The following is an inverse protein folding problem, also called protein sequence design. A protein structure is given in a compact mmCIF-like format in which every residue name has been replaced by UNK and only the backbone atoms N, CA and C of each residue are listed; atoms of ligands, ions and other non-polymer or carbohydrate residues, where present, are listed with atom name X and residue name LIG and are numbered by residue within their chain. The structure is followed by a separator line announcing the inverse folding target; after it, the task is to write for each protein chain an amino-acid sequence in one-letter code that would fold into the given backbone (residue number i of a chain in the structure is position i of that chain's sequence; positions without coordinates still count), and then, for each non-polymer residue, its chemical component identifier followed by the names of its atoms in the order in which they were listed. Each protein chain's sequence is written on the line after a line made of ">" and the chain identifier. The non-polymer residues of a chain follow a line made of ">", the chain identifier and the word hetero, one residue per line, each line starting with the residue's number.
data_IF_727967092860
#
_entry.id   IF_727967092860
#
_cell.length_a   1.000
_cell.length_b   1.000
_cell.length_c   1.000
_cell.angle_alpha   90.00
_cell.angle_beta   90.00
_cell.angle_gamma   90.00
#
_symmetry.space_group_name_H-M   'P 1'
#
loop_
_entity.id
_entity.type
_entity.pdbx_description
1 polymer ?
#
# COMPACT_ATOMS: atom_id res chain seq x y z
N UNK A 1 6.83 -21.64 -15.41
CA UNK A 1 7.41 -22.12 -14.82
C UNK A 1 6.61 -23.74 -14.56
N UNK A 2 6.63 -24.57 -14.85
CA UNK A 2 6.24 -26.04 -14.60
C UNK A 2 6.71 -26.31 -13.14
N UNK A 3 5.40 -27.18 -12.54
CA UNK A 3 5.73 -27.93 -11.32
C UNK A 3 6.58 -28.42 -11.45
N UNK A 4 6.88 -29.04 -10.20
CA UNK A 4 8.16 -30.65 -10.21
C UNK A 4 8.05 -31.47 -10.51
N UNK A 5 6.36 -31.78 -11.10
CA UNK A 5 5.88 -32.49 -11.75
C UNK A 5 5.42 -32.41 -13.34
N UNK A 6 6.16 -31.61 -13.82
CA UNK A 6 5.51 -31.26 -15.39
C UNK A 6 4.20 -30.94 -15.64
N UNK A 7 3.41 -30.86 -14.65
CA UNK A 7 2.28 -30.07 -14.77
C UNK A 7 2.08 -28.60 -15.14
N UNK A 8 0.87 -28.38 -16.03
CA UNK A 8 1.12 -26.70 -16.38
C UNK A 8 0.38 -26.22 -15.23
N UNK A 9 1.40 -25.42 -14.11
CA UNK A 9 0.99 -24.50 -13.02
C UNK A 9 -0.16 -23.56 -13.43
N UNK A 10 -1.09 -23.98 -12.67
CA UNK A 10 -2.03 -22.92 -13.01
C UNK A 10 -1.95 -21.63 -12.00
N UNK A 11 -1.03 -21.39 -11.40
CA UNK A 11 -0.54 -20.36 -10.54
C UNK A 11 -0.02 -19.09 -11.67
N UNK A 12 -0.20 -19.16 -13.08
CA UNK A 12 -0.06 -17.99 -13.88
C UNK A 12 -0.64 -16.89 -14.08
N UNK A 13 -2.60 -17.21 -13.44
CA UNK A 13 -3.33 -15.87 -12.89
C UNK A 13 -3.79 -15.94 -11.74
N UNK A 14 -3.19 -16.37 -10.35
CA UNK A 14 -3.99 -15.61 -9.38
C UNK A 14 -3.78 -14.03 -9.73
N UNK A 15 -4.89 -13.20 -10.72
CA UNK A 15 -5.13 -11.77 -10.20
C UNK A 15 -4.66 -11.64 -9.06
N UNK A 16 -3.45 -10.89 -9.01
CA UNK A 16 -2.92 -10.13 -7.41
C UNK A 16 -3.80 -8.65 -7.88
N UNK A 17 -5.11 -8.67 -7.35
CA UNK A 17 -5.41 -7.37 -7.10
C UNK A 17 -4.99 -6.52 -6.22
N UNK A 18 -4.61 -5.28 -6.87
CA UNK A 18 -4.59 -3.87 -5.35
C UNK A 18 -5.70 -4.43 -4.70
N UNK A 19 -5.22 -4.22 -2.66
CA UNK A 19 -5.73 -4.30 -2.12
C UNK A 19 -5.46 -3.21 -1.14
N UNK A 20 -5.98 -2.78 -0.31
CA UNK A 20 -5.53 -2.03 1.25
C UNK A 20 -6.24 -2.22 2.35
N UNK A 21 -6.61 -2.56 3.42
CA UNK A 21 -6.51 -2.99 4.65
C UNK A 21 -6.53 -1.89 5.44
N UNK A 22 -7.58 -1.50 5.96
CA UNK A 22 -7.27 -0.14 6.66
C UNK A 22 -8.43 -0.91 7.99
N UNK A 23 -7.59 -0.83 9.22
CA UNK A 23 -7.92 -1.39 10.52
C UNK A 23 -8.13 -0.84 11.59
N UNK A 24 -8.56 -0.71 12.76
CA UNK A 24 -8.46 -0.23 13.77
C UNK A 24 -8.05 -0.89 15.04
N UNK A 25 -6.91 -1.01 15.86
CA UNK A 25 -6.91 -2.29 16.96
C UNK A 25 -6.73 -0.98 18.18
N UNK A 26 -7.41 -1.39 19.41
CA UNK A 26 -7.57 0.14 20.70
C UNK A 26 -7.72 0.84 20.03
N UNK A 27 -6.89 1.92 19.88
CA UNK A 27 -7.62 3.70 19.63
C UNK A 27 -6.43 3.91 18.50
N UNK A 28 -5.82 3.03 17.96
CA UNK A 28 -4.88 2.96 16.92
C UNK A 28 -5.43 3.17 15.12
N UNK A 29 -5.00 3.63 14.45
CA UNK A 29 -5.60 3.26 13.24
C UNK A 29 -4.30 2.44 12.41
N UNK A 30 -3.88 1.32 11.72
CA UNK A 30 -3.09 0.75 10.73
C UNK A 30 -3.77 0.59 9.51
N UNK A 31 -3.07 0.60 8.86
CA UNK A 31 -3.07 -0.03 7.30
C UNK A 31 -1.90 -1.05 6.93
N UNK A 32 -2.28 -2.37 6.04
CA UNK A 32 -1.47 -2.96 5.21
C UNK A 32 -2.17 -3.18 4.21
N UNK A 33 -1.11 -3.45 2.69
CA UNK A 33 -1.96 -3.99 1.57
C UNK A 33 -0.87 -4.32 0.58
N UNK A 34 -1.21 -4.34 -0.36
CA UNK A 34 -0.62 -4.63 -1.66
C UNK A 34 -1.15 -3.74 -3.04
N UNK A 35 -0.46 -2.74 -3.07
CA UNK A 35 -0.94 -1.62 -5.11
C UNK A 35 -0.02 -2.60 -5.84
N UNK A 36 -0.66 -2.68 -7.06
CA UNK A 36 -0.25 -2.86 -8.61
C UNK A 36 -0.43 -1.58 -9.36
N UNK A 37 0.80 -1.32 -9.31
CA UNK A 37 1.20 0.16 -9.70
C UNK A 37 2.44 0.31 -11.11
N UNK A 38 2.55 1.12 -11.92
CA UNK A 38 3.09 1.23 -13.17
C UNK A 38 4.49 0.16 -13.86
N UNK A 39 4.01 -0.30 -14.91
CA UNK A 39 4.84 -1.35 -15.06
C UNK A 39 4.51 -2.74 -14.37
N UNK A 40 3.04 -3.48 -13.86
CA UNK A 40 3.43 -4.46 -12.94
C UNK A 40 3.75 -4.72 -11.98
N UNK A 41 4.61 -3.89 -11.29
CA UNK A 41 5.11 -3.63 -9.83
C UNK A 41 4.00 -3.58 -8.89
N UNK A 42 4.79 -4.67 -7.91
CA UNK A 42 3.98 -4.57 -6.44
C UNK A 42 4.26 -3.08 -5.34
N UNK A 43 3.64 -2.82 -4.97
CA UNK A 43 4.07 -1.86 -3.62
C UNK A 43 3.44 -3.06 -2.37
N UNK A 44 4.42 -3.17 -1.69
CA UNK A 44 3.91 -3.49 -0.26
C UNK A 44 3.73 -2.22 0.60
N UNK A 45 2.84 -2.02 1.80
CA UNK A 45 3.09 -0.61 2.13
C UNK A 45 2.52 -1.59 3.70
N UNK A 46 3.86 -1.69 4.11
CA UNK A 46 4.07 -2.18 5.98
C UNK A 46 5.03 -1.04 6.51
N UNK A 47 5.28 -0.79 8.12
CA UNK A 47 6.11 -0.17 8.47
C UNK A 47 7.89 -0.31 8.09
N UNK A 48 8.64 0.31 7.60
CA UNK A 48 10.13 0.26 7.51
C UNK A 48 11.04 -0.45 8.22
N UNK A 49 10.38 -1.57 9.46
CA UNK A 49 11.39 -2.02 10.62
C UNK A 49 12.47 -2.91 9.69
N UNK A 50 13.29 -2.72 10.00
CA UNK A 50 14.17 -3.99 9.05
C UNK A 50 13.87 -5.68 9.48
N UNK A 51 13.28 -6.23 8.87
CA UNK A 51 12.87 -7.96 9.07
C UNK A 51 11.54 -7.85 9.74
N UNK A 52 10.64 -6.61 9.83
CA UNK A 52 9.38 -7.21 10.55
C UNK A 52 8.78 -6.22 9.21
N UNK A 53 7.33 -7.13 8.79
CA UNK A 53 6.14 -6.45 8.12
C UNK A 53 5.06 -5.59 9.00
N UNK A 54 5.51 -4.80 9.82
CA UNK A 54 4.45 -4.74 10.97
C UNK A 54 3.09 -3.44 9.97
N UNK A 55 2.04 -3.30 10.03
CA UNK A 55 1.41 -2.45 9.90
C UNK A 55 1.56 -1.24 9.65
N UNK A 56 1.67 -0.22 8.67
CA UNK A 56 1.98 1.08 8.87
C UNK A 56 0.98 2.04 9.76
N UNK A 57 1.34 2.79 10.78
CA UNK A 57 -0.06 3.60 12.21
C UNK A 57 -0.01 4.20 11.48
N UNK A 58 -1.37 4.70 11.44
CA UNK A 58 -1.79 5.85 10.91
C UNK A 58 -3.23 7.00 12.13
N UNK A 59 -2.55 8.64 11.63
CA UNK A 59 -3.48 9.63 12.42
C UNK A 59 -4.44 10.45 11.92
N UNK A 60 -5.67 9.74 12.21
CA UNK A 60 -6.87 10.48 12.07
C UNK A 60 -6.66 12.48 12.06
N UNK A 61 -6.60 12.92 10.91
CA UNK A 61 -6.23 14.21 10.47
C UNK A 61 -7.96 14.38 9.94
N UNK A 62 -9.22 14.95 10.78
CA UNK A 62 -10.40 15.44 9.90
C UNK A 62 -11.15 14.11 9.62
N UNK A 63 -10.49 13.81 8.26
CA UNK A 63 -11.54 12.71 7.18
C UNK A 63 -10.70 11.99 6.47
N UNK A 64 -9.29 12.14 6.87
CA UNK A 64 -8.25 11.48 6.26
C UNK A 64 -6.71 10.91 7.46
N UNK A 65 -6.56 9.42 6.71
CA UNK A 65 -5.79 9.24 8.22
C UNK A 65 -4.44 9.41 7.16
N UNK A 66 -3.50 9.81 7.84
CA UNK A 66 -2.41 10.41 7.33
C UNK A 66 -0.88 9.47 8.57
N UNK A 67 -0.02 9.12 7.58
CA UNK A 67 1.17 8.66 8.12
C UNK A 67 2.55 9.49 7.81
N UNK A 68 3.46 10.12 8.92
CA UNK A 68 4.36 11.62 8.30
C UNK A 68 5.51 10.93 9.24
N UNK A 69 6.70 10.52 8.09
CA UNK A 69 8.17 10.42 8.92
C UNK A 69 9.03 11.39 8.58
N UNK A 70 9.89 12.19 9.15
CA UNK A 70 10.90 13.05 8.55
C UNK A 70 11.98 12.57 9.10
N UNK A 71 13.09 12.33 8.45
CA UNK A 71 14.58 12.02 8.68
C UNK A 71 14.91 12.83 8.06
N UNK A 72 15.48 14.20 8.79
CA UNK A 72 15.89 15.48 8.36
C UNK A 72 17.73 15.13 7.58
N UNK A 73 18.40 14.27 8.41
CA UNK A 73 19.33 14.01 8.30
C UNK A 73 19.78 13.04 7.25
N UNK A 74 18.80 12.43 6.26
CA UNK A 74 18.50 11.99 5.54
C UNK A 74 17.97 12.29 4.30
N UNK A 75 17.67 13.57 4.28
CA UNK A 75 16.54 14.08 3.33
C UNK A 75 14.77 14.02 3.48
N UNK A 76 14.53 12.85 4.40
CA UNK A 76 13.58 12.15 3.42
C UNK A 76 12.33 12.82 4.85
N UNK A 77 11.30 13.15 4.15
CA UNK A 77 10.04 13.95 4.34
C UNK A 77 8.93 13.23 3.71
N UNK A 78 8.67 11.89 4.46
CA UNK A 78 7.16 10.98 3.66
C UNK A 78 6.15 11.67 4.26
N UNK A 79 4.90 12.13 3.72
CA UNK A 79 3.95 11.98 4.12
C UNK A 79 2.92 11.44 3.19
N UNK A 80 2.45 10.34 4.40
CA UNK A 80 0.98 9.45 3.05
C UNK A 80 0.15 9.61 3.78
N UNK A 81 -0.97 9.92 2.91
CA UNK A 81 -2.31 10.02 3.12
C UNK A 81 -3.41 9.45 2.24
N UNK A 82 -4.59 8.82 3.28
CA UNK A 82 -5.36 7.81 2.69
C UNK A 82 -6.75 9.08 3.01
N UNK A 83 -7.84 9.21 2.20
CA UNK A 83 -8.98 9.87 1.97
C UNK A 83 -9.59 8.96 1.49
N UNK A 84 -10.85 8.53 2.26
CA UNK A 84 -12.07 8.23 1.66
C UNK A 84 -13.01 8.95 1.38
N UNK A 85 -13.56 8.61 0.15
CA UNK A 85 -14.40 9.44 -0.66
C UNK A 85 -16.29 8.53 -0.97
N UNK A 86 -17.11 8.93 -1.32
CA UNK A 86 -17.67 8.10 -2.06
C UNK A 86 -17.61 6.92 -3.41
N UNK A 87 -16.54 7.21 -3.67
CA UNK A 87 -16.19 6.28 -4.92
C UNK A 87 -15.24 5.53 -5.10
N UNK A 88 -14.40 5.72 -3.52
CA UNK A 88 -13.10 5.00 -3.09
C UNK A 88 -12.34 5.54 -2.43
N UNK A 89 -11.38 4.61 -2.28
CA UNK A 89 -10.49 5.34 -1.07
C UNK A 89 -8.79 5.91 -2.29
N UNK A 90 -8.43 7.17 -1.92
CA UNK A 90 -7.51 8.06 -2.34
C UNK A 90 -6.38 7.82 -1.80
N UNK A 91 -5.24 7.52 -2.22
CA UNK A 91 -3.88 7.54 -2.18
C UNK A 91 -2.95 8.83 -2.28
N UNK A 92 -2.11 9.90 -1.59
CA UNK A 92 -1.37 10.67 -1.69
C UNK A 92 0.28 10.39 -0.82
N UNK A 93 1.09 10.43 -1.78
CA UNK A 93 2.55 10.69 -1.73
C UNK A 93 3.40 11.55 -2.62
N UNK A 94 2.86 13.11 -2.23
CA UNK A 94 3.02 14.02 -3.15
C UNK A 94 4.42 14.05 -3.52
N UNK A 95 5.70 13.56 -2.44
CA UNK A 95 6.68 13.79 -3.07
C UNK A 95 7.51 12.53 -3.34
N UNK A 96 6.72 11.90 -3.28
CA UNK A 96 7.51 10.43 -3.44
C UNK A 96 8.18 9.66 -2.30
N UNK A 97 8.43 10.45 -0.53
CA UNK A 97 9.40 9.64 -0.45
C UNK A 97 8.62 8.69 0.73
N UNK A 98 7.66 8.40 0.65
CA UNK A 98 7.17 7.43 1.61
C UNK A 98 7.29 6.19 0.82
N UNK A 99 7.08 5.93 -0.83
CA UNK A 99 7.19 5.16 -1.73
C UNK A 99 8.86 4.69 -2.22
N UNK A 100 9.35 5.61 -1.66
CA UNK A 100 11.32 5.31 -1.85
C UNK A 100 11.87 4.78 -0.55
N UNK A 101 11.30 5.42 0.59
CA UNK A 101 12.31 5.03 1.76
C UNK A 101 10.93 4.60 2.51
N UNK A 102 10.61 4.61 2.75
CA UNK A 102 9.38 3.88 3.81
C UNK A 102 8.44 2.09 3.36
N UNK A 103 7.88 2.43 1.98
CA UNK A 103 7.44 1.33 1.91
C UNK A 103 8.36 0.26 0.49
N UNK A 104 8.34 -0.87 0.34
CA UNK A 104 8.50 -1.59 -0.96
C UNK A 104 7.70 -1.63 -1.51
N UNK A 105 8.40 -0.58 -2.48
CA UNK A 105 7.99 -0.37 -4.33
C UNK A 105 8.71 -0.33 -5.35
N UNK A 106 8.22 -1.93 -5.54
CA UNK A 106 9.18 -2.54 -6.86
C UNK A 106 9.72 -1.32 -7.82
N UNK A 107 10.78 -0.83 -8.01
CA UNK A 107 11.29 -0.40 -9.03
C UNK A 107 10.67 1.37 -9.25
N UNK A 108 10.70 1.60 -8.04
CA UNK A 108 10.50 2.90 -7.73
C UNK A 108 8.89 3.29 -7.74
N UNK A 109 8.01 2.95 -7.94
CA UNK A 109 6.67 2.87 -8.41
C UNK A 109 6.39 3.75 -7.48
N UNK A 110 5.60 5.21 -7.55
CA UNK A 110 5.02 5.77 -6.82
C UNK A 110 3.44 5.13 -6.41
N UNK A 111 2.88 5.32 -5.40
CA UNK A 111 1.43 5.26 -5.13
C UNK A 111 0.62 6.79 -5.09
N UNK A 112 1.38 7.52 -5.45
CA UNK A 112 1.13 8.89 -5.38
C UNK A 112 -0.22 8.97 -6.54
N UNK A 113 -1.52 9.94 -6.53
CA UNK A 113 -2.85 9.25 -6.65
C UNK A 113 -3.74 7.85 -7.40
N UNK A 114 -2.81 7.13 -6.48
CA UNK A 114 -3.88 5.67 -6.51
C UNK A 114 -5.63 6.20 -6.48
N UNK A 115 -6.28 5.57 -7.50
CA UNK A 115 -7.38 5.42 -6.93
C UNK A 115 -8.42 4.05 -6.96
N UNK A 116 -8.13 3.45 -5.81
CA UNK A 116 -8.77 2.32 -4.87
C UNK A 116 -10.39 2.44 -5.54
N UNK A 117 -10.98 2.16 -6.60
CA UNK A 117 -12.39 2.36 -6.61
C UNK A 117 -13.54 1.06 -5.88
N UNK A 118 -14.43 1.56 -5.30
CA UNK A 118 -15.04 0.55 -4.54
C UNK A 118 -15.83 -0.37 -5.38
N UNK A 119 -15.82 -1.36 -5.09
CA UNK A 119 -16.66 -2.82 -5.80
C UNK A 119 -17.68 -2.76 -5.18
N UNK A 120 -19.16 -2.63 -5.59
CA UNK A 120 -20.31 -3.12 -4.93
C UNK A 120 -20.21 -4.29 -4.92
N UNK A 121 -19.45 -5.24 -5.40
CA UNK A 121 -20.09 -6.75 -5.93
C UNK A 121 -19.11 -7.55 -4.79
N UNK A 122 -18.96 -8.00 -3.84
CA UNK A 122 -18.96 -9.08 -2.97
C UNK A 122 -18.96 -10.50 -3.40
N UNK A 123 -17.88 -11.41 -3.33
CA UNK A 123 -18.04 -12.35 -3.81
C UNK A 123 -18.70 -13.55 -3.10
N UNK A 124 -19.51 -14.37 -3.42
CA UNK A 124 -20.49 -14.86 -1.88
C UNK A 124 -19.65 -16.60 -2.04
#
# INVERSE_FOLDING_TARGET
>A
MLNEDGSESNERFKLKTSYINVFKEDDKYFTEGLIWGYNFHICTITAPVEGVSEPLPLILKGKKLVFEEQEPEYDINCKFELEFDENGLHIKDKNYHCSNYMFYCGAHASVHDVHLVKTNKGCN
#
